data_IF_581176719587
#
_entry.id   IF_581176719587
#
_cell.length_a   1.000
_cell.length_b   1.000
_cell.length_c   1.000
_cell.angle_alpha   90.00
_cell.angle_beta   90.00
_cell.angle_gamma   90.00
#
_symmetry.space_group_name_H-M   'P 1'
#
loop_
_entity.id
_entity.type
_entity.pdbx_description
1 polymer ?
#
# COMPACT_ATOMS: atom_id res chain seq x y z
N UNK A 1 -31.96 -29.31 -25.06
CA UNK A 1 -30.99 -28.08 -25.48
C UNK A 1 -31.08 -26.71 -24.23
N UNK A 2 -30.08 -27.02 -23.33
CA UNK A 2 -28.34 -27.39 -23.21
C UNK A 2 -28.08 -26.90 -22.16
N UNK A 3 -27.28 -27.20 -21.04
CA UNK A 3 -27.34 -26.39 -19.74
C UNK A 3 -25.80 -27.20 -20.14
N UNK A 4 -24.65 -26.14 -19.75
CA UNK A 4 -23.31 -25.91 -19.59
C UNK A 4 -22.67 -24.06 -19.73
N UNK A 5 -22.02 -23.96 -18.33
CA UNK A 5 -21.39 -24.73 -17.58
C UNK A 5 -20.64 -23.64 -16.86
N UNK A 6 -20.70 -23.12 -15.80
CA UNK A 6 -20.50 -23.01 -14.37
C UNK A 6 -19.40 -23.34 -13.99
N UNK A 7 -18.09 -23.10 -14.31
CA UNK A 7 -16.74 -23.98 -13.85
C UNK A 7 -15.96 -22.51 -13.01
N UNK A 8 -16.15 -22.36 -11.81
CA UNK A 8 -15.42 -21.80 -10.54
C UNK A 8 -14.75 -22.89 -9.63
N UNK A 9 -13.19 -22.51 -10.60
CA UNK A 9 -12.70 -23.34 -9.55
C UNK A 9 -12.38 -22.95 -8.54
N UNK A 10 -12.32 -23.57 -7.06
CA UNK A 10 -12.50 -23.14 -5.55
C UNK A 10 -11.45 -24.33 -5.22
N UNK A 11 -10.62 -24.02 -5.01
CA UNK A 11 -9.58 -24.46 -4.36
C UNK A 11 -9.85 -24.40 -2.92
N UNK A 12 -9.83 -25.78 -2.21
CA UNK A 12 -9.59 -25.67 -0.67
C UNK A 12 -8.50 -26.57 -0.27
N UNK A 13 -8.17 -25.62 0.76
CA UNK A 13 -6.96 -26.74 1.92
C UNK A 13 -8.01 -27.67 2.56
N UNK A 14 -6.97 -28.27 3.02
CA UNK A 14 -7.59 -29.85 4.06
C UNK A 14 -8.43 -29.37 5.16
N UNK A 15 -8.88 -28.33 5.55
CA UNK A 15 -9.67 -27.54 6.60
C UNK A 15 -10.18 -26.36 6.47
N UNK A 16 -10.84 -27.00 4.97
CA UNK A 16 -11.89 -26.33 4.86
C UNK A 16 -12.11 -24.34 5.12
N UNK A 17 -11.61 -23.61 5.18
CA UNK A 17 -11.34 -22.59 5.07
C UNK A 17 -10.92 -21.74 4.06
N UNK A 18 -11.93 -20.68 3.45
CA UNK A 18 -11.46 -19.83 2.67
C UNK A 18 -10.62 -19.00 2.67
N UNK A 19 -9.12 -19.80 1.94
CA UNK A 19 -7.98 -18.69 1.82
C UNK A 19 -8.27 -16.81 1.67
N UNK A 20 -8.54 -16.36 2.32
CA UNK A 20 -9.23 -14.65 2.01
C UNK A 20 -7.11 -14.61 2.48
N UNK A 21 -6.34 -14.64 1.69
CA UNK A 21 -5.48 -14.45 1.65
C UNK A 21 -5.64 -12.53 0.33
N UNK A 22 -6.28 -11.68 1.43
CA UNK A 22 -5.69 -10.48 1.10
C UNK A 22 -4.33 -10.09 1.11
N UNK A 23 -3.78 -10.11 -0.49
CA UNK A 23 -2.21 -9.37 -0.47
C UNK A 23 -2.98 -7.78 0.70
N UNK A 24 -1.95 -7.84 1.89
CA UNK A 24 -1.89 -6.77 2.61
C UNK A 24 -0.47 -5.95 1.72
N UNK A 25 -1.28 -4.95 0.77
CA UNK A 25 -0.47 -3.72 0.21
C UNK A 25 0.31 -3.36 1.30
N UNK A 26 1.70 -3.05 1.45
CA UNK A 26 2.61 -2.33 2.26
C UNK A 26 1.70 -0.94 2.69
N UNK A 27 1.44 -1.51 4.28
CA UNK A 27 0.72 -0.32 4.84
C UNK A 27 1.73 0.76 4.93
N UNK A 28 1.71 1.95 4.17
CA UNK A 28 1.85 3.07 4.66
C UNK A 28 1.56 3.72 5.91
N UNK A 29 2.33 4.31 6.31
CA UNK A 29 2.15 4.78 8.30
C UNK A 29 0.59 6.13 7.65
N UNK A 30 -0.50 5.04 8.50
CA UNK A 30 -1.96 5.70 8.87
C UNK A 30 -2.28 6.28 9.81
N UNK A 31 -1.57 6.32 10.76
CA UNK A 31 -1.76 7.64 12.00
C UNK A 31 -0.78 8.04 12.41
N UNK A 32 -1.24 9.42 12.77
CA UNK A 32 -0.32 10.46 13.21
C UNK A 32 0.75 9.70 14.28
N UNK A 33 0.32 9.34 15.47
CA UNK A 33 1.11 8.73 16.04
C UNK A 33 2.46 8.33 15.60
N UNK A 34 2.44 7.64 14.40
CA UNK A 34 3.80 7.08 13.62
C UNK A 34 4.85 8.03 13.38
N UNK A 35 4.44 9.40 13.54
CA UNK A 35 5.35 10.04 12.67
C UNK A 35 5.55 11.56 13.81
N UNK A 36 4.93 11.16 14.94
CA UNK A 36 5.34 12.06 15.93
C UNK A 36 3.90 13.09 16.06
N UNK A 37 2.54 13.12 15.48
CA UNK A 37 1.86 13.68 15.24
C UNK A 37 1.15 13.14 16.45
N UNK A 38 -0.79 13.71 16.65
CA UNK A 38 -1.63 13.69 17.82
C UNK A 38 -1.88 12.24 17.30
N UNK A 39 -2.00 11.54 18.78
CA UNK A 39 -2.61 10.36 18.39
C UNK A 39 -4.09 10.26 18.22
N UNK A 40 -4.58 9.52 17.55
CA UNK A 40 -5.90 9.50 16.67
C UNK A 40 -5.87 10.47 15.70
N UNK A 41 -4.94 11.07 15.70
CA UNK A 41 -4.91 11.74 14.12
C UNK A 41 -4.49 10.94 13.03
N UNK A 42 -4.26 11.51 11.93
CA UNK A 42 -4.02 10.98 10.86
C UNK A 42 -3.89 11.58 9.07
N UNK A 43 -3.77 11.44 8.29
CA UNK A 43 -3.11 12.24 7.04
C UNK A 43 -4.50 13.38 6.62
N UNK A 44 -5.22 13.25 7.41
CA UNK A 44 -6.08 14.09 6.86
C UNK A 44 -5.55 15.59 7.55
N UNK A 45 -5.07 16.90 6.77
CA UNK A 45 -4.78 17.86 6.92
C UNK A 45 -3.05 18.05 6.84
N UNK A 46 -2.12 16.72 6.77
CA UNK A 46 -1.35 17.08 6.40
C UNK A 46 -0.67 17.09 5.14
N UNK A 47 0.29 18.60 5.16
CA UNK A 47 0.35 19.18 3.94
C UNK A 47 1.91 19.01 3.43
N UNK A 48 3.01 18.73 4.51
CA UNK A 48 4.21 18.44 4.43
C UNK A 48 4.72 16.86 4.93
N UNK A 49 5.36 16.62 3.69
CA UNK A 49 6.53 15.46 4.08
C UNK A 49 6.84 15.62 5.47
N UNK A 50 7.39 14.26 6.18
CA UNK A 50 8.01 13.80 7.16
C UNK A 50 9.83 14.32 6.76
N UNK A 51 10.18 15.04 8.33
CA UNK A 51 11.55 15.31 7.91
C UNK A 51 12.61 14.99 8.54
N UNK A 52 11.82 13.87 9.45
CA UNK A 52 12.68 13.15 10.83
C UNK A 52 13.48 12.08 9.72
N UNK A 53 14.78 12.07 9.66
CA UNK A 53 15.84 11.58 8.90
C UNK A 53 15.79 10.25 9.51
N UNK A 54 15.60 8.69 8.51
CA UNK A 54 15.52 7.60 8.97
C UNK A 54 14.45 7.16 9.60
N UNK A 55 13.79 7.80 8.80
CA UNK A 55 12.29 7.51 10.11
C UNK A 55 11.67 6.09 9.14
N UNK A 56 11.14 5.62 9.56
CA UNK A 56 10.20 4.07 9.40
C UNK A 56 9.13 3.78 9.95
N UNK A 57 7.87 3.81 9.40
CA UNK A 57 6.24 3.52 9.61
C UNK A 57 6.23 2.41 10.26
N UNK A 58 5.20 2.13 11.42
CA UNK A 58 4.63 0.76 11.53
C UNK A 58 4.38 -0.19 10.58
N UNK A 59 3.34 0.33 9.60
CA UNK A 59 3.52 -0.17 8.70
C UNK A 59 3.56 -0.68 8.20
N UNK A 60 4.98 -0.75 7.78
CA UNK A 60 6.25 -1.98 7.03
C UNK A 60 6.83 -2.82 7.77
N UNK A 61 6.37 -3.72 7.96
CA UNK A 61 7.21 -4.81 8.88
C UNK A 61 8.27 -5.34 7.61
N UNK A 62 9.79 -5.34 8.11
CA UNK A 62 10.87 -5.56 7.70
C UNK A 62 10.88 -7.24 7.41
N UNK A 63 10.10 -7.75 8.35
CA UNK A 63 10.35 -9.73 8.40
C UNK A 63 9.66 -9.63 6.60
N UNK A 64 8.49 -9.08 6.05
CA UNK A 64 8.19 -9.66 4.88
C UNK A 64 8.74 -9.22 3.81
N UNK A 65 9.53 -7.85 3.84
CA UNK A 65 10.58 -7.35 3.02
C UNK A 65 11.74 -8.57 2.62
N UNK A 66 11.82 -9.00 4.19
CA UNK A 66 12.63 -10.78 3.99
C UNK A 66 12.29 -11.25 3.24
N UNK A 67 10.65 -11.74 3.37
CA UNK A 67 10.40 -13.39 2.99
C UNK A 67 10.42 -13.02 1.61
N UNK A 68 10.08 -11.64 0.88
CA UNK A 68 10.34 -11.37 -0.69
C UNK A 68 11.67 -11.75 -0.90
N UNK A 69 12.68 -10.73 -0.23
CA UNK A 69 14.27 -11.00 -0.80
C UNK A 69 14.75 -12.60 -0.66
N UNK A 70 14.15 -13.47 0.46
CA UNK A 70 13.95 -14.61 -0.01
C UNK A 70 14.00 -15.38 -1.01
N UNK A 71 12.37 -15.17 -1.30
CA UNK A 71 11.92 -15.65 -2.79
C UNK A 71 12.63 -15.15 -4.02
N UNK A 72 13.12 -14.12 -4.31
CA UNK A 72 13.91 -13.62 -5.22
C UNK A 72 15.26 -14.02 -5.20
N UNK A 73 15.55 -14.82 -4.09
CA UNK A 73 16.99 -15.51 -4.31
C UNK A 73 16.61 -16.86 -4.61
N UNK A 74 16.05 -17.74 -4.01
CA UNK A 74 15.76 -18.86 -4.50
C UNK A 74 14.89 -18.67 -6.22
N UNK A 75 14.40 -17.73 -6.38
CA UNK A 75 13.78 -17.48 -8.19
C UNK A 75 15.03 -17.26 -8.90
N UNK A 76 15.99 -16.45 -8.30
CA UNK A 76 17.39 -16.49 -8.78
C UNK A 76 18.44 -17.48 -9.45
N UNK A 77 18.34 -18.36 -7.95
CA UNK A 77 19.12 -20.22 -7.89
C UNK A 77 18.58 -21.03 -9.22
N UNK A 78 17.09 -20.82 -10.02
CA UNK A 78 16.35 -21.50 -10.76
C UNK A 78 16.57 -21.16 -11.96
N UNK A 79 17.83 -19.72 -12.04
CA UNK A 79 17.90 -19.35 -13.50
C UNK A 79 16.65 -18.09 -13.70
N UNK A 80 15.98 -17.37 -12.90
CA UNK A 80 14.27 -16.34 -13.11
C UNK A 80 15.19 -15.38 -12.23
N UNK A 81 16.03 -14.31 -12.96
CA UNK A 81 16.79 -12.89 -12.40
C UNK A 81 15.68 -12.15 -12.33
N UNK A 82 14.89 -11.36 -11.15
CA UNK A 82 14.04 -10.45 -10.44
C UNK A 82 14.69 -9.67 -9.97
N UNK A 83 14.35 -8.24 -10.42
CA UNK A 83 15.16 -6.89 -9.65
C UNK A 83 13.99 -6.52 -8.75
N UNK A 84 14.38 -5.91 -7.24
CA UNK A 84 13.04 -5.67 -6.56
C UNK A 84 13.12 -4.10 -6.61
N UNK A 85 12.04 -2.94 -6.84
CA UNK A 85 12.44 -1.64 -6.80
C UNK A 85 11.80 -1.79 -5.09
N UNK A 86 12.85 -0.91 -4.87
CA UNK A 86 12.83 -0.76 -3.17
C UNK A 86 11.85 0.59 -2.69
N UNK A 87 10.93 1.02 -3.12
CA UNK A 87 9.80 2.38 -2.62
C UNK A 87 9.79 2.60 -1.44
N UNK A 88 9.61 1.19 -0.15
CA UNK A 88 8.96 1.43 0.57
C UNK A 88 9.20 3.11 1.61
N UNK A 89 10.80 2.51 1.79
CA UNK A 89 11.04 4.20 2.64
C UNK A 89 10.93 5.25 2.43
N UNK A 90 11.46 5.82 0.65
CA UNK A 90 10.63 6.82 0.50
C UNK A 90 9.55 6.55 0.12
N UNK A 91 8.64 6.64 0.62
CA UNK A 91 7.27 6.40 0.39
C UNK A 91 6.48 6.92 1.53
N UNK A 92 7.02 6.15 2.76
CA UNK A 92 6.70 6.15 4.02
C UNK A 92 7.01 8.02 4.27
N UNK A 93 7.86 8.90 3.69
CA UNK A 93 7.82 10.25 4.40
C UNK A 93 6.63 10.61 3.99
N UNK A 94 6.17 10.34 2.95
CA UNK A 94 5.31 10.70 1.74
C UNK A 94 3.48 11.05 2.77
N UNK A 95 3.55 11.77 4.06
CA UNK A 95 2.25 11.39 4.82
C UNK A 95 0.91 12.21 3.89
N UNK A 96 1.55 13.67 3.32
CA UNK A 96 0.56 14.37 2.64
C UNK A 96 0.29 14.20 1.62
N UNK A 97 0.85 12.63 1.06
CA UNK A 97 0.66 12.94 -0.89
C UNK A 97 -0.61 11.92 -1.02
N UNK A 98 -1.60 11.13 0.27
CA UNK A 98 -2.66 11.09 -0.13
C UNK A 98 -3.78 11.56 -0.18
N UNK A 99 -4.58 11.08 -0.96
CA UNK A 99 -6.18 11.32 -1.53
C UNK A 99 -6.79 12.13 0.18
N UNK A 100 -7.04 11.37 1.26
CA UNK A 100 -7.59 12.10 2.40
C UNK A 100 -9.04 11.84 2.48
N UNK A 101 -9.58 13.02 1.81
CA UNK A 101 -10.53 13.34 2.45
C UNK A 101 -11.51 12.98 0.89
N UNK A 102 -10.62 13.14 -0.12
CA UNK A 102 -10.43 14.00 -1.41
C UNK A 102 -10.65 12.67 -2.66
N UNK A 103 -11.02 11.80 -2.22
CA UNK A 103 -11.52 10.21 -2.95
C UNK A 103 -13.04 10.46 -3.29
N UNK A 104 -13.32 10.02 -4.29
CA UNK A 104 -14.23 9.41 -5.19
C UNK A 104 -15.50 8.44 -3.92
N UNK A 105 -16.36 8.93 -2.82
CA UNK A 105 -17.37 8.65 -1.97
C UNK A 105 -18.40 7.96 -3.19
N UNK A 106 -18.14 6.25 -2.94
CA UNK A 106 -19.26 5.57 -3.91
C UNK A 106 -20.89 5.79 -3.25
N UNK A 107 -20.92 5.88 -2.37
CA UNK A 107 -21.73 6.13 -1.28
C UNK A 107 -21.93 7.62 -0.49
N UNK A 108 -23.42 8.10 -0.65
CA UNK A 108 -23.52 9.49 0.20
C UNK A 108 -22.53 9.67 1.21
N UNK A 109 -22.01 10.92 2.22
CA UNK A 109 -21.38 10.71 3.14
C UNK A 109 -22.25 10.72 4.35
N UNK A 110 -22.81 10.06 5.21
CA UNK A 110 -23.67 10.57 6.69
C UNK A 110 -23.00 11.71 7.08
N UNK A 111 -23.96 12.56 7.73
CA UNK A 111 -23.93 13.67 8.58
C UNK A 111 -22.45 13.21 9.99
N UNK A 112 -22.83 12.33 10.02
CA UNK A 112 -21.78 12.01 11.14
C UNK A 112 -20.50 11.68 10.34
N UNK A 113 -20.32 11.25 9.58
CA UNK A 113 -19.12 11.95 8.75
C UNK A 113 -18.35 12.94 8.25
N UNK A 114 -19.40 13.90 7.56
CA UNK A 114 -18.87 14.98 6.89
C UNK A 114 -18.57 15.62 8.69
N UNK A 115 -19.17 15.86 9.58
CA UNK A 115 -18.61 16.56 10.69
C UNK A 115 -17.09 15.75 11.77
N UNK A 116 -16.83 14.66 10.75
CA UNK A 116 -15.73 14.41 11.41
C UNK A 116 -14.83 13.72 9.88
N UNK A 117 -14.52 14.59 9.11
CA UNK A 117 -13.20 14.22 8.32
C UNK A 117 -12.53 13.43 8.01
N UNK A 118 -12.17 13.20 9.23
CA UNK A 118 -10.45 11.80 9.40
C UNK A 118 -11.55 10.59 9.57
N UNK A 119 -12.23 10.25 9.67
CA UNK A 119 -13.21 8.74 10.09
C UNK A 119 -12.78 8.71 8.55
N UNK A 120 -13.58 9.26 7.38
CA UNK A 120 -13.94 8.68 6.27
C UNK A 120 -12.26 9.38 5.15
N UNK A 121 -11.26 9.51 5.82
CA UNK A 121 -9.93 10.16 4.75
C UNK A 121 -9.25 8.73 4.59
N UNK A 122 -8.75 8.85 3.23
CA UNK A 122 -7.56 7.45 2.98
C UNK A 122 -6.65 7.72 2.57
N UNK A 123 -5.82 7.35 3.63
CA UNK A 123 -4.22 7.22 3.55
C UNK A 123 -3.76 5.90 3.55
N UNK A 124 -4.47 5.56 1.89
CA UNK A 124 -3.48 4.18 2.01
C UNK A 124 -3.56 4.28 0.38
N UNK A 125 -4.12 5.11 -0.34
CA UNK A 125 -4.18 5.35 -1.61
C UNK A 125 -3.49 6.80 -1.95
N UNK A 126 -2.72 6.73 -3.16
CA UNK A 126 -1.95 7.92 -3.43
C UNK A 126 -3.04 8.80 -4.31
N UNK A 127 -3.22 10.47 -4.06
CA UNK A 127 -2.95 11.81 -5.41
C UNK A 127 -2.05 11.91 -6.52
N UNK A 128 -2.64 11.61 -7.87
CA UNK A 128 -1.87 11.52 -8.82
C UNK A 128 -2.47 13.08 -9.29
N UNK A 129 -1.17 13.78 -10.04
CA UNK A 129 0.48 13.45 -9.44
C UNK A 129 0.78 13.14 -8.45
N UNK A 130 1.67 12.84 -8.09
CA UNK A 130 1.93 12.15 -6.77
C UNK A 130 2.95 11.45 -6.85
N UNK A 131 3.22 10.34 -5.55
CA UNK A 131 4.53 9.75 -5.32
C UNK A 131 4.19 8.05 -6.52
N UNK A 132 3.65 7.82 -6.87
CA UNK A 132 3.15 6.63 -7.65
C UNK A 132 4.33 7.20 -9.38
N UNK A 133 4.28 8.84 -9.63
CA UNK A 133 4.65 9.19 -10.14
C UNK A 133 6.44 8.68 -10.40
N UNK A 134 6.60 9.24 -9.07
CA UNK A 134 8.37 8.86 -8.48
C UNK A 134 8.43 7.37 -8.87
N UNK A 135 7.98 6.58 -8.23
CA UNK A 135 7.95 5.01 -8.58
C UNK A 135 8.19 4.90 -9.91
N UNK A 136 7.06 5.27 -11.05
CA UNK A 136 7.42 5.07 -12.15
C UNK A 136 8.84 6.17 -12.69
N UNK A 137 9.19 7.11 -12.38
CA UNK A 137 10.40 7.49 -12.78
C UNK A 137 12.03 6.73 -12.35
N UNK A 138 11.37 6.04 -11.20
CA UNK A 138 12.98 5.00 -10.80
C UNK A 138 12.92 3.99 -11.84
N UNK A 139 11.25 3.32 -12.25
CA UNK A 139 11.32 2.19 -12.98
C UNK A 139 11.49 2.25 -14.34
N UNK A 140 11.46 3.90 -14.71
CA UNK A 140 11.82 4.34 -16.31
C UNK A 140 13.44 4.32 -16.13
N UNK A 141 14.23 4.97 -15.10
CA UNK A 141 15.66 4.89 -14.68
C UNK A 141 16.36 3.50 -14.87
N UNK A 142 15.89 2.48 -14.48
CA UNK A 142 16.18 1.09 -14.28
C UNK A 142 16.02 0.67 -15.69
N UNK A 143 14.82 0.92 -16.01
CA UNK A 143 14.50 0.51 -17.63
C UNK A 143 15.66 0.98 -18.94
N UNK A 144 15.91 2.60 -19.05
CA UNK A 144 16.22 2.55 -19.82
C UNK A 144 18.16 2.89 -19.64
N UNK A 145 18.31 2.53 -17.71
CA UNK A 145 19.99 2.86 -18.02
C UNK A 145 20.62 1.65 -17.75
N UNK A 146 20.13 0.31 -17.69
CA UNK A 146 20.49 -1.06 -17.52
C UNK A 146 21.70 -1.19 -18.60
#
# INVERSE_FOLDING_TARGET
MGAEGRTRATGFTSQGRPLRRSAEYPKVASGADEWGGIKGENCYGETEQIFKEGYRGKGSDPRMMRVVENVLDDLKTRGVNVQMLNITQLSEYRKEAHPSIYRKQWEPLTEEKISNPKSYADCHHWCLPGVPDVWNELLYAYIFHQ
#
